data_IF_784131705053
#
_entry.id   IF_784131705053
#
_cell.length_a   1.000
_cell.length_b   1.000
_cell.length_c   1.000
_cell.angle_alpha   90.00
_cell.angle_beta   90.00
_cell.angle_gamma   90.00
#
_symmetry.space_group_name_H-M   'P 1'
#
loop_
_entity.id
_entity.type
_entity.pdbx_description
1 polymer ?
#
# COMPACT_ATOMS: atom_id res chain seq x y z
N UNK A 1 -4.80 -7.23 -14.52
CA UNK A 1 -3.24 -7.22 -14.21
C UNK A 1 -3.56 -5.70 -12.82
N UNK A 2 -3.54 -5.73 -11.73
CA UNK A 2 -3.40 -5.13 -10.74
C UNK A 2 -2.01 -4.45 -10.52
N UNK A 3 -1.45 -2.99 -10.52
CA UNK A 3 -0.70 -2.31 -9.83
C UNK A 3 -0.76 -1.83 -8.69
N UNK A 4 0.32 -2.15 -7.87
CA UNK A 4 0.53 -2.16 -6.49
C UNK A 4 0.77 -0.51 -5.95
N UNK A 5 0.33 -0.30 -4.79
CA UNK A 5 0.73 1.34 -4.96
C UNK A 5 1.92 1.74 -4.72
N UNK A 6 2.32 2.40 -5.48
CA UNK A 6 3.89 3.16 -5.90
C UNK A 6 4.27 4.29 -4.46
N UNK A 7 5.75 4.17 -4.14
CA UNK A 7 6.13 5.01 -3.29
C UNK A 7 5.91 6.47 -4.08
N UNK A 8 5.75 7.29 -2.87
CA UNK A 8 5.07 8.81 -3.13
C UNK A 8 3.32 8.81 -3.42
N UNK A 9 2.76 7.97 -3.71
CA UNK A 9 1.35 7.92 -4.02
C UNK A 9 0.90 8.46 -2.62
N UNK A 10 -0.31 9.17 -2.21
CA UNK A 10 -0.98 9.66 -1.59
C UNK A 10 -2.46 9.01 -1.29
N UNK A 11 -2.88 8.44 -0.52
CA UNK A 11 -3.94 7.66 -0.45
C UNK A 11 -4.89 8.57 1.08
N UNK A 12 -6.11 9.01 0.94
CA UNK A 12 -6.89 9.79 2.12
C UNK A 12 -8.16 8.29 2.39
N UNK A 13 -7.45 7.92 3.04
CA UNK A 13 -8.24 7.00 4.16
C UNK A 13 -9.25 7.34 5.33
N UNK A 14 -10.46 6.64 5.14
CA UNK A 14 -11.61 6.87 5.86
C UNK A 14 -11.41 6.57 7.38
N UNK A 15 -11.10 7.27 8.54
CA UNK A 15 -10.60 7.08 9.81
C UNK A 15 -9.07 7.06 10.15
N UNK A 16 -8.41 7.26 9.23
CA UNK A 16 -6.90 7.68 9.36
C UNK A 16 -6.69 9.46 8.31
N UNK A 17 -5.36 9.86 9.47
CA UNK A 17 -5.11 11.02 8.34
C UNK A 17 -4.09 10.68 6.92
N UNK A 18 -4.03 11.48 6.07
CA UNK A 18 -3.52 10.82 4.58
C UNK A 18 -2.46 10.58 5.33
N UNK A 19 -2.03 9.68 4.50
CA UNK A 19 -0.55 8.36 4.06
C UNK A 19 -0.21 8.73 2.64
N UNK A 20 1.09 8.85 2.72
CA UNK A 20 2.01 8.66 1.53
C UNK A 20 2.81 7.24 1.66
N UNK A 21 2.69 6.74 0.27
CA UNK A 21 2.88 5.39 0.25
C UNK A 21 4.70 5.62 0.41
N UNK A 22 5.51 4.53 0.92
CA UNK A 22 6.93 4.86 1.49
C UNK A 22 7.54 3.61 0.53
N UNK A 23 6.55 2.52 0.27
CA UNK A 23 7.18 1.18 -0.34
C UNK A 23 6.04 -0.28 0.02
N UNK A 24 6.41 -1.09 -0.68
CA UNK A 24 5.97 -2.49 -0.87
C UNK A 24 6.47 -3.70 0.31
N UNK A 25 6.43 -4.08 1.11
CA UNK A 25 7.08 -5.02 1.70
C UNK A 25 6.16 -6.24 1.58
N UNK A 26 7.25 -6.98 1.04
CA UNK A 26 7.14 -8.80 0.89
C UNK A 26 7.34 -9.61 1.98
N UNK A 27 6.60 -10.40 3.04
CA UNK A 27 6.60 -11.02 4.30
C UNK A 27 7.51 -10.01 5.08
N UNK A 28 7.41 -8.84 5.43
CA UNK A 28 7.83 -7.87 6.43
C UNK A 28 9.45 -6.86 5.93
N UNK A 29 9.56 -7.97 4.41
CA UNK A 29 10.90 -7.21 3.68
C UNK A 29 10.48 -6.24 2.79
N UNK A 30 11.62 -4.88 3.11
CA UNK A 30 11.46 -4.51 1.17
C UNK A 30 11.37 -4.67 0.29
N UNK A 31 10.45 -4.69 -0.74
CA UNK A 31 10.40 -5.11 -1.89
C UNK A 31 11.22 -4.14 -3.19
N UNK A 32 11.78 -5.17 -3.75
CA UNK A 32 12.87 -4.33 -5.08
C UNK A 32 11.79 -4.15 -6.57
N UNK A 33 11.65 -5.20 -6.32
CA UNK A 33 10.86 -5.60 -8.11
C UNK A 33 10.37 -5.03 -8.14
N UNK A 34 9.76 -4.27 -9.86
CA UNK A 34 9.42 -3.26 -10.14
C UNK A 34 8.05 -3.27 -9.73
N UNK A 35 7.01 -2.61 -8.93
CA UNK A 35 5.90 -2.35 -8.47
C UNK A 35 4.61 -2.97 -9.74
N UNK A 36 4.65 -2.54 -10.61
CA UNK A 36 4.42 -3.48 -11.91
C UNK A 36 5.25 -4.55 -12.11
N UNK A 37 3.84 -5.73 -11.88
CA UNK A 37 4.58 -6.82 -12.19
C UNK A 37 2.97 -7.68 -13.32
N UNK A 38 3.08 -7.28 -14.44
CA UNK A 38 2.00 -7.85 -14.91
C UNK A 38 1.85 -9.28 -14.91
N UNK A 39 2.84 -10.18 -15.27
CA UNK A 39 2.60 -11.10 -15.04
C UNK A 39 2.81 -12.05 -14.08
N UNK A 40 3.10 -11.38 -12.63
CA UNK A 40 2.46 -12.10 -11.35
C UNK A 40 1.00 -12.20 -10.54
N UNK A 41 0.45 -13.39 -11.09
CA UNK A 41 -1.01 -13.77 -10.07
C UNK A 41 -0.60 -13.56 -9.11
N UNK A 42 -0.74 -12.28 -8.36
CA UNK A 42 -0.89 -12.26 -6.73
C UNK A 42 -1.70 -12.27 -6.25
N UNK A 43 -2.02 -13.70 -5.01
CA UNK A 43 -3.39 -13.73 -4.28
C UNK A 43 -3.37 -12.78 -3.06
N UNK A 44 -4.22 -11.35 -3.27
CA UNK A 44 -4.12 -10.53 -2.01
C UNK A 44 -5.16 -11.24 -0.62
N UNK A 45 -5.21 -12.59 -0.76
CA UNK A 45 -5.61 -12.52 0.56
C UNK A 45 -4.64 -14.36 1.05
N UNK A 46 -3.89 -14.23 0.54
CA UNK A 46 -1.92 -14.59 1.06
C UNK A 46 -1.13 -13.38 1.25
N UNK A 47 -0.97 -13.52 2.79
CA UNK A 47 -0.50 -12.19 3.76
C UNK A 47 0.71 -11.81 2.77
N UNK A 48 1.13 -12.14 2.00
CA UNK A 48 2.97 -11.91 1.20
C UNK A 48 3.41 -10.75 1.21
N UNK A 49 1.93 -9.59 0.63
CA UNK A 49 2.60 -8.20 0.75
C UNK A 49 1.33 -6.95 1.73
N UNK A 50 2.43 -6.23 1.59
CA UNK A 50 1.81 -5.22 2.55
C UNK A 50 2.42 -3.87 1.96
N UNK A 51 1.65 -2.86 2.23
CA UNK A 51 2.69 -1.57 1.95
C UNK A 51 2.93 -0.56 3.14
N UNK A 52 3.98 -0.42 3.25
CA UNK A 52 4.54 0.70 4.42
C UNK A 52 4.02 2.06 3.94
N UNK A 53 2.84 2.51 4.73
CA UNK A 53 2.57 4.34 4.76
C UNK A 53 3.27 5.06 5.68
N UNK A 54 3.34 6.25 5.45
CA UNK A 54 4.12 7.21 6.59
C UNK A 54 2.34 8.44 6.64
N UNK A 55 2.33 9.26 7.43
CA UNK A 55 1.24 9.98 8.08
C UNK A 55 2.09 11.16 7.10
N UNK A 56 1.29 11.82 6.19
CA UNK A 56 1.57 13.43 6.37
C UNK A 56 1.97 14.52 7.27
N UNK A 57 1.54 14.18 8.07
CA UNK A 57 1.72 14.95 9.26
C UNK A 57 2.06 14.71 10.62
N UNK A 58 2.65 13.58 10.54
CA UNK A 58 3.46 12.52 11.65
C UNK A 58 4.66 11.78 11.13
N UNK A 59 5.48 11.28 11.74
CA UNK A 59 7.06 10.53 11.05
C UNK A 59 6.63 9.21 11.37
N UNK A 60 4.89 8.81 11.73
CA UNK A 60 4.48 7.47 12.11
C UNK A 60 4.45 6.77 10.89
N UNK A 61 5.18 5.51 10.95
CA UNK A 61 5.25 4.32 9.67
C UNK A 61 4.16 3.28 10.06
N UNK A 62 3.43 2.98 9.18
CA UNK A 62 2.14 2.11 9.49
C UNK A 62 2.23 0.69 8.62
N UNK A 63 2.04 -0.12 8.72
CA UNK A 63 2.29 -1.50 7.70
C UNK A 63 0.68 -1.47 7.38
N UNK A 64 0.16 -1.55 6.30
CA UNK A 64 -0.90 -2.04 5.80
C UNK A 64 -1.34 -3.49 5.34
N UNK A 65 -2.26 -4.29 5.71
CA UNK A 65 -1.87 -5.98 4.20
C UNK A 65 -2.97 -5.50 3.28
N UNK A 66 -2.05 -5.61 2.21
CA UNK A 66 -2.71 -5.20 0.68
C UNK A 66 -4.51 -5.63 0.78
N UNK A 67 -4.39 -7.10 1.26
CA UNK A 67 -6.06 -7.74 1.21
C UNK A 67 -6.32 -6.68 1.85
N UNK A 68 -5.89 -6.02 2.89
CA UNK A 68 -7.30 -5.28 3.26
C UNK A 68 -7.15 -3.81 2.98
N UNK A 69 -6.36 -3.71 2.29
CA UNK A 69 -6.01 -2.27 1.65
C UNK A 69 -7.49 -2.21 0.61
N UNK A 70 -7.35 -3.48 -0.18
CA UNK A 70 -8.32 -3.81 -1.41
C UNK A 70 -9.34 -4.48 -0.97
N UNK A 71 -9.51 -5.04 -0.13
CA UNK A 71 -10.99 -5.67 0.72
C UNK A 71 -11.90 -4.23 0.78
N UNK A 72 -11.49 -3.17 0.72
CA UNK A 72 -12.41 -1.96 1.17
C UNK A 72 -12.26 -1.57 2.66
N UNK A 73 -11.96 -2.73 3.30
CA UNK A 73 -11.46 -2.35 4.69
C UNK A 73 -11.48 -0.96 5.18
N UNK A 74 -10.44 -0.54 4.55
CA UNK A 74 -10.12 0.78 4.45
C UNK A 74 -10.32 1.73 3.28
N UNK A 75 -11.37 2.85 3.38
CA UNK A 75 -12.20 3.14 2.20
C UNK A 75 -11.14 4.41 2.14
N UNK A 76 -9.70 4.00 0.89
CA UNK A 76 -9.04 5.09 0.83
C UNK A 76 -9.27 5.29 -1.12
N UNK A 77 -8.63 6.32 -1.17
CA UNK A 77 -9.07 6.92 -2.39
C UNK A 77 -7.46 7.53 -2.56
N UNK A 78 -6.47 7.16 -4.03
CA UNK A 78 -5.67 8.61 -4.45
C UNK A 78 -5.72 9.55 -4.64
N UNK A 79 -5.53 10.33 -4.04
CA UNK A 79 -5.45 11.25 -3.83
C UNK A 79 -4.34 12.44 -4.83
N UNK A 80 -5.49 12.39 -6.48
CA UNK A 80 -4.44 13.25 -7.05
C UNK A 80 -4.56 14.64 -6.66
N UNK A 81 -3.09 14.85 -7.23
CA UNK A 81 -2.53 16.03 -6.80
C UNK A 81 -2.87 16.91 -8.17
#
# INVERSE_FOLDING_TARGET
MFDFPQPGEIYRCTGFPDVVVVGVLAAGIPWDMPYRCPALAWNPYRRTYSILVRTENDDHFTEIPLGRFFAGIYLCETRSV
#
